data_IF_704202843866
#
_entry.id   IF_704202843866
#
_cell.length_a   1.000
_cell.length_b   1.000
_cell.length_c   1.000
_cell.angle_alpha   90.00
_cell.angle_beta   90.00
_cell.angle_gamma   90.00
#
_symmetry.space_group_name_H-M   'P 1'
#
loop_
_entity.id
_entity.type
_entity.pdbx_description
1 polymer ?
#
# COMPACT_ATOMS: atom_id res chain seq x y z
N UNK A 1 4.96 0.30 -12.79
CA UNK A 1 4.30 -0.65 -11.31
C UNK A 1 3.60 -1.07 -10.97
N UNK A 2 3.24 -2.25 -10.47
CA UNK A 2 1.79 -3.03 -10.00
C UNK A 2 1.51 -3.33 -8.73
N UNK A 3 0.94 -3.48 -8.11
CA UNK A 3 0.78 -3.52 -6.17
C UNK A 3 1.03 -5.37 -6.16
N UNK A 4 0.76 -6.18 -7.30
CA UNK A 4 1.09 -7.58 -7.07
C UNK A 4 1.62 -7.88 -8.25
N UNK A 5 3.19 -7.84 -8.38
CA UNK A 5 3.56 -7.93 -9.81
C UNK A 5 4.16 -9.78 -9.74
N UNK A 6 3.42 -10.32 -8.84
CA UNK A 6 3.81 -11.99 -8.61
C UNK A 6 2.86 -12.68 -10.07
N UNK A 7 3.51 -14.11 -10.05
CA UNK A 7 2.91 -14.88 -10.81
C UNK A 7 1.57 -14.84 -10.15
N UNK A 8 0.48 -15.11 -11.79
CA UNK A 8 -1.03 -15.29 -10.86
C UNK A 8 -1.22 -16.86 -10.20
N UNK A 9 -0.31 -17.79 -10.50
CA UNK A 9 -0.47 -18.87 -9.62
C UNK A 9 -0.42 -19.03 -7.91
N UNK A 10 0.35 -17.56 -7.64
CA UNK A 10 0.62 -17.56 -6.48
C UNK A 10 0.05 -16.10 -5.86
N UNK A 11 -0.76 -15.17 -6.71
CA UNK A 11 -1.32 -14.27 -6.46
C UNK A 11 -2.01 -14.27 -7.45
N UNK A 12 -3.44 -15.08 -7.60
CA UNK A 12 -4.64 -14.62 -8.46
C UNK A 12 -5.38 -13.47 -8.56
N UNK A 13 -5.59 -12.70 -9.74
CA UNK A 13 -6.36 -11.51 -9.99
C UNK A 13 -6.84 -11.69 -10.75
N UNK A 14 -8.02 -11.24 -10.89
CA UNK A 14 -9.37 -11.25 -11.51
C UNK A 14 -9.48 -10.05 -13.05
N UNK A 15 -8.95 -10.87 -14.08
CA UNK A 15 -8.28 -10.14 -14.99
C UNK A 15 -8.90 -8.85 -15.65
N UNK A 16 -10.32 -8.33 -15.26
CA UNK A 16 -10.95 -7.42 -15.50
C UNK A 16 -10.46 -6.48 -14.67
N UNK A 17 -10.15 -6.65 -13.70
CA UNK A 17 -9.59 -5.61 -12.63
C UNK A 17 -8.10 -5.09 -12.52
N UNK A 18 -7.58 -6.10 -13.53
CA UNK A 18 -5.65 -5.90 -13.28
C UNK A 18 -5.27 -4.00 -13.22
N UNK A 19 -5.93 -3.28 -13.94
CA UNK A 19 -6.00 -1.88 -14.20
C UNK A 19 -6.25 -1.46 -12.90
N UNK A 20 -6.75 -1.76 -11.77
CA UNK A 20 -6.90 -1.29 -10.53
C UNK A 20 -6.14 -1.22 -9.47
N UNK A 21 -5.15 -2.62 -9.59
CA UNK A 21 -3.70 -2.65 -8.99
C UNK A 21 -2.34 -1.92 -9.56
N UNK A 22 -2.51 -1.11 -10.86
CA UNK A 22 -1.33 -0.17 -10.82
C UNK A 22 -1.22 0.77 -10.36
N UNK A 23 0.36 1.47 -10.42
CA UNK A 23 0.65 2.57 -9.91
C UNK A 23 1.05 3.31 -10.77
N UNK A 24 0.40 3.82 -12.07
CA UNK A 24 0.13 4.51 -13.30
C UNK A 24 -0.98 5.02 -13.50
N UNK A 25 -0.87 6.26 -13.46
CA UNK A 25 -0.04 7.33 -12.59
C UNK A 25 0.62 7.09 -11.57
N UNK A 26 1.60 7.90 -10.92
CA UNK A 26 1.54 7.63 -9.32
C UNK A 26 0.83 8.23 -8.56
N UNK A 27 0.73 7.86 -7.57
CA UNK A 27 -0.24 8.17 -6.57
C UNK A 27 0.14 9.29 -5.69
N UNK A 28 -0.81 10.33 -4.91
CA UNK A 28 0.39 11.38 -3.67
C UNK A 28 0.80 10.77 -3.01
N UNK A 29 -0.21 9.76 -2.49
CA UNK A 29 -0.19 8.55 -1.12
C UNK A 29 -0.47 7.27 -1.41
N UNK A 30 0.60 6.18 -0.83
CA UNK A 30 0.25 4.69 -0.81
C UNK A 30 0.22 4.61 0.65
N UNK A 31 -0.68 3.52 0.52
CA UNK A 31 -1.15 3.02 2.37
C UNK A 31 -0.53 1.37 2.38
N UNK A 32 0.48 0.60 2.71
CA UNK A 32 0.75 -0.70 2.58
C UNK A 32 0.02 -1.38 3.97
N UNK A 33 -0.91 -1.48 4.44
CA UNK A 33 -1.42 -2.00 5.80
C UNK A 33 -0.98 -3.84 5.63
N UNK A 34 -0.06 -3.93 5.57
CA UNK A 34 0.06 -5.00 6.10
C UNK A 34 1.22 -5.69 7.54
N UNK A 35 1.25 -6.62 7.57
CA UNK A 35 1.99 -7.53 8.68
C UNK A 35 3.54 -6.71 8.80
N UNK A 36 4.15 -6.22 8.01
CA UNK A 36 5.16 -6.16 8.56
C UNK A 36 5.22 -4.56 9.24
N UNK A 37 6.73 -4.75 9.33
CA UNK A 37 6.99 -3.12 10.54
C UNK A 37 6.55 -1.64 10.13
N UNK A 38 6.32 -1.01 11.03
CA UNK A 38 5.60 0.19 10.26
C UNK A 38 6.92 0.87 9.76
N UNK A 39 6.58 1.77 8.80
CA UNK A 39 7.70 2.56 8.08
C UNK A 39 6.79 3.60 7.12
N UNK A 40 7.46 4.76 7.21
CA UNK A 40 7.03 5.59 6.21
C UNK A 40 8.35 6.18 5.16
N UNK A 41 8.21 6.49 4.04
CA UNK A 41 9.08 7.35 3.30
C UNK A 41 8.49 8.11 2.05
N UNK A 42 9.45 8.72 1.04
CA UNK A 42 8.75 9.55 0.46
C UNK A 42 9.46 9.06 -1.01
N UNK A 43 8.82 8.66 -1.85
CA UNK A 43 9.44 8.10 -3.09
C UNK A 43 8.88 8.80 -4.66
N UNK A 44 9.56 9.31 -5.29
CA UNK A 44 9.58 10.26 -6.30
C UNK A 44 7.97 11.02 -5.87
N UNK A 45 7.89 11.80 -5.00
CA UNK A 45 6.90 12.85 -4.52
C UNK A 45 5.59 12.14 -3.81
N UNK A 46 5.76 10.49 -4.23
CA UNK A 46 4.56 10.03 -3.49
C UNK A 46 5.27 9.59 -2.20
N UNK A 47 4.33 9.53 -0.73
CA UNK A 47 4.04 9.10 0.62
C UNK A 47 3.62 8.10 0.80
N UNK A 48 4.46 6.90 0.96
CA UNK A 48 4.54 5.62 1.32
C UNK A 48 4.21 5.41 2.83
N UNK A 49 3.86 4.49 3.01
CA UNK A 49 3.45 4.06 4.53
C UNK A 49 3.16 3.25 5.01
N UNK A 50 3.31 2.53 5.57
CA UNK A 50 3.00 1.03 6.41
C UNK A 50 2.36 1.59 8.03
N UNK A 51 1.26 1.38 8.13
CA UNK A 51 0.53 1.86 9.42
C UNK A 51 1.16 0.72 10.91
N UNK A 52 1.12 -0.51 10.19
CA UNK A 52 1.72 -1.73 11.38
C UNK A 52 0.28 -2.39 11.29
N UNK A 53 0.24 -3.48 12.09
CA UNK A 53 -0.58 -4.20 12.25
C UNK A 53 -1.53 -3.82 13.55
N UNK A 54 -2.94 -3.52 13.55
CA UNK A 54 -3.69 -3.25 14.29
C UNK A 54 -3.82 -4.62 14.74
N UNK A 55 -3.04 -5.17 15.94
CA UNK A 55 -3.01 -6.19 17.17
C UNK A 55 -3.74 -5.89 18.26
N UNK A 56 -4.49 -6.71 18.55
CA UNK A 56 -4.62 -6.69 20.10
C UNK A 56 -4.10 -6.71 21.25
N UNK A 57 -2.95 -6.84 21.02
CA UNK A 57 -1.86 -6.59 22.35
C UNK A 57 -1.47 -5.37 21.77
N UNK A 58 -1.10 -4.39 20.30
CA UNK A 58 -0.51 -3.85 20.94
C UNK A 58 -0.89 -2.65 19.32
N UNK A 59 -2.19 -1.95 19.91
CA UNK A 59 -3.00 -1.63 18.74
C UNK A 59 -2.25 -0.22 17.92
N UNK A 60 -1.81 -0.39 16.72
CA UNK A 60 -1.24 0.77 15.93
C UNK A 60 -1.92 0.94 14.96
N UNK A 61 -2.30 2.76 15.15
CA UNK A 61 -3.05 3.31 14.10
C UNK A 61 -2.64 4.54 14.09
N UNK A 62 -2.56 4.87 12.44
CA UNK A 62 -2.16 6.07 11.64
C UNK A 62 -3.40 7.27 11.56
N UNK A 63 -2.88 8.09 11.37
CA UNK A 63 -4.09 9.37 10.52
C UNK A 63 -3.27 9.88 9.86
N UNK A 64 -3.35 10.12 8.54
CA UNK A 64 -2.86 10.85 7.38
C UNK A 64 -3.96 12.26 7.27
N UNK A 65 -2.77 13.17 7.25
CA UNK A 65 -3.64 14.51 6.83
C UNK A 65 -3.17 15.10 5.68
N UNK A 66 -4.32 14.93 4.56
CA UNK A 66 -3.38 15.52 3.11
C UNK A 66 -3.24 17.25 4.00
N UNK A 67 -2.82 17.88 2.50
CA UNK A 67 -2.62 19.20 2.46
C UNK A 67 -3.71 19.39 1.84
N UNK A 68 -4.59 20.27 2.17
CA UNK A 68 -5.80 20.95 1.35
C UNK A 68 -5.68 22.01 0.77
#
# INVERSE_FOLDING_TARGET
MHLSPLVLKLQPILADYDHTLRLYPLPTALVLADKYDQYKLTYMGCHVFNPGTLSSNTPAFWMYKPAG
#
